data_IF_658336622954
#
_entry.id   IF_658336622954
#
_cell.length_a   1.000
_cell.length_b   1.000
_cell.length_c   1.000
_cell.angle_alpha   90.00
_cell.angle_beta   90.00
_cell.angle_gamma   90.00
#
_symmetry.space_group_name_H-M   'P 1'
#
loop_
_entity.id
_entity.type
_entity.pdbx_description
1 polymer ?
#
# COMPACT_ATOMS: atom_id res chain seq x y z
N UNK A 1 24.66 -20.25 2.72
CA UNK A 1 23.48 -19.98 3.44
C UNK A 1 22.18 -19.84 2.58
N UNK A 2 21.52 -21.11 2.76
CA UNK A 2 19.98 -21.42 1.82
C UNK A 2 19.17 -20.48 2.38
N UNK A 3 18.56 -19.20 1.56
CA UNK A 3 17.51 -18.53 2.26
C UNK A 3 16.46 -19.35 1.38
N UNK A 4 15.91 -20.14 2.50
CA UNK A 4 14.47 -21.17 2.28
C UNK A 4 13.10 -20.36 2.75
N UNK A 5 13.82 -19.02 2.58
CA UNK A 5 12.57 -17.98 2.96
C UNK A 5 11.40 -17.91 1.61
N UNK A 6 12.38 -17.53 0.46
CA UNK A 6 10.96 -17.19 -0.82
C UNK A 6 9.84 -18.30 -1.21
N UNK A 7 11.10 -19.76 -1.34
CA UNK A 7 10.19 -20.87 -1.74
C UNK A 7 9.36 -20.77 -0.57
N UNK A 8 8.53 -20.54 0.53
CA UNK A 8 7.73 -20.34 1.44
C UNK A 8 6.30 -19.31 1.22
N UNK A 9 6.67 -17.97 0.56
CA UNK A 9 6.16 -17.35 0.37
C UNK A 9 5.70 -17.22 -0.87
N UNK A 10 5.97 -18.35 -1.81
CA UNK A 10 5.06 -18.83 -3.07
C UNK A 10 4.04 -19.82 -2.66
N UNK A 11 4.12 -20.73 -1.55
CA UNK A 11 3.43 -21.23 -1.41
C UNK A 11 2.06 -21.44 -0.65
N UNK A 12 1.73 -20.07 0.06
CA UNK A 12 0.62 -19.79 1.01
C UNK A 12 -0.23 -19.30 0.10
N UNK A 13 -1.14 -19.39 -1.18
CA UNK A 13 -2.24 -18.71 -1.61
C UNK A 13 -3.40 -19.57 -0.06
N UNK A 14 -3.64 -19.25 0.77
CA UNK A 14 -4.50 -18.73 1.55
C UNK A 14 -6.20 -19.45 0.70
N UNK A 15 -6.17 -20.56 1.42
CA UNK A 15 -7.69 -21.26 0.72
C UNK A 15 -8.69 -19.94 0.69
N UNK A 16 -9.47 -18.91 -0.47
CA UNK A 16 -9.85 -18.02 -0.24
C UNK A 16 -10.18 -18.08 -1.47
N UNK A 17 -11.71 -18.70 -2.31
CA UNK A 17 -12.01 -18.67 -3.44
C UNK A 17 -12.49 -17.20 -4.52
N UNK A 18 -11.39 -16.50 -4.45
CA UNK A 18 -11.37 -15.23 -4.98
C UNK A 18 -10.59 -15.48 -6.22
N UNK A 19 -11.21 -15.53 -7.34
CA UNK A 19 -10.31 -15.46 -8.72
C UNK A 19 -9.50 -14.59 -8.09
N UNK A 20 -7.78 -15.27 -8.90
CA UNK A 20 -6.75 -14.06 -9.05
C UNK A 20 -6.47 -13.93 -10.99
N UNK A 21 -5.95 -12.74 -11.30
CA UNK A 21 -5.38 -12.90 -12.58
C UNK A 21 -4.19 -13.99 -13.20
N UNK A 22 -3.77 -15.00 -12.47
CA UNK A 22 -3.23 -16.14 -12.85
C UNK A 22 -4.53 -17.31 -13.27
N UNK A 23 -5.50 -17.56 -12.36
CA UNK A 23 -6.28 -18.46 -12.55
C UNK A 23 -7.48 -18.29 -14.04
N UNK A 24 -7.43 -17.03 -13.86
CA UNK A 24 -8.42 -16.72 -14.89
C UNK A 24 -7.88 -16.40 -16.28
N UNK A 25 -6.14 -16.57 -16.34
CA UNK A 25 -5.83 -17.00 -17.36
C UNK A 25 -5.72 -17.95 -18.06
N UNK A 26 -5.22 -19.04 -16.71
CA UNK A 26 -4.96 -20.66 -17.00
C UNK A 26 -6.42 -21.42 -17.47
N UNK A 27 -7.09 -20.57 -16.85
CA UNK A 27 -8.46 -20.99 -17.31
C UNK A 27 -8.58 -20.98 -18.96
N UNK A 28 -8.46 -19.71 -19.10
CA UNK A 28 -8.92 -18.90 -20.24
C UNK A 28 -7.70 -20.22 -21.34
N UNK A 29 -6.23 -20.26 -21.43
CA UNK A 29 -5.55 -20.99 -22.22
C UNK A 29 -6.07 -22.33 -22.00
N UNK A 30 -6.56 -22.89 -20.92
CA UNK A 30 -7.52 -24.37 -21.22
C UNK A 30 -8.89 -24.45 -21.82
N UNK A 31 -9.13 -23.00 -22.60
CA UNK A 31 -10.36 -23.18 -23.06
C UNK A 31 -11.66 -23.29 -22.32
N UNK A 32 -11.71 -22.98 -21.07
CA UNK A 32 -12.12 -22.82 -19.86
C UNK A 32 -13.12 -21.02 -19.48
N UNK A 33 -13.64 -21.24 -20.91
CA UNK A 33 -14.24 -19.87 -21.35
C UNK A 33 -15.12 -19.19 -20.58
N UNK A 34 -15.87 -20.08 -19.40
CA UNK A 34 -16.44 -20.26 -18.13
C UNK A 34 -15.85 -19.57 -17.04
N UNK A 35 -15.02 -19.98 -16.85
CA UNK A 35 -14.25 -20.06 -15.83
C UNK A 35 -13.15 -18.74 -15.85
N UNK A 36 -12.65 -18.67 -17.06
CA UNK A 36 -11.89 -17.04 -17.52
C UNK A 36 -12.94 -16.10 -17.34
N UNK A 37 -14.28 -16.13 -18.02
CA UNK A 37 -14.87 -14.94 -17.67
C UNK A 37 -15.57 -14.78 -16.38
N UNK A 38 -15.58 -15.90 -15.66
CA UNK A 38 -16.24 -15.89 -14.13
C UNK A 38 -15.26 -14.88 -13.88
N UNK A 39 -13.81 -15.42 -13.69
CA UNK A 39 -12.21 -14.74 -12.79
C UNK A 39 -12.14 -13.14 -13.66
N UNK A 40 -12.04 -12.71 -14.75
CA UNK A 40 -12.03 -11.51 -15.28
C UNK A 40 -13.04 -10.44 -15.15
N UNK A 41 -14.47 -10.63 -14.76
CA UNK A 41 -15.63 -10.22 -14.35
C UNK A 41 -15.30 -10.02 -12.57
N UNK A 42 -15.06 -10.71 -11.76
CA UNK A 42 -14.21 -10.41 -10.33
C UNK A 42 -13.55 -9.47 -10.64
N UNK A 43 -12.33 -9.73 -11.41
CA UNK A 43 -11.38 -8.43 -11.44
C UNK A 43 -11.69 -7.13 -12.08
N UNK A 44 -12.90 -7.13 -12.88
CA UNK A 44 -13.48 -6.15 -13.26
C UNK A 44 -14.10 -4.53 -12.34
N UNK A 45 -14.32 -5.60 -11.13
CA UNK A 45 -14.86 -4.85 -10.39
C UNK A 45 -13.94 -3.99 -9.25
N UNK A 46 -12.31 -4.30 -9.67
CA UNK A 46 -11.34 -3.65 -8.59
C UNK A 46 -10.55 -3.26 -10.10
N UNK A 47 -11.23 -2.78 -10.98
CA UNK A 47 -10.83 -1.98 -11.94
C UNK A 47 -9.45 -2.53 -12.63
N UNK A 48 -9.23 -4.03 -13.08
CA UNK A 48 -8.40 -4.40 -13.63
C UNK A 48 -8.74 -3.86 -15.23
N UNK A 49 -7.60 -3.60 -16.05
CA UNK A 49 -7.83 -2.61 -17.28
C UNK A 49 -7.54 -4.13 -18.21
N UNK A 50 -6.44 -4.84 -18.06
CA UNK A 50 -6.31 -6.39 -18.54
C UNK A 50 -7.38 -7.52 -18.54
N UNK A 51 -8.43 -7.46 -16.83
CA UNK A 51 -9.69 -8.24 -17.11
C UNK A 51 -10.54 -7.97 -18.15
N UNK A 52 -10.56 -6.23 -18.11
CA UNK A 52 -11.46 -5.61 -19.38
C UNK A 52 -11.11 -5.89 -20.48
N UNK A 53 -10.12 -6.09 -21.07
CA UNK A 53 -9.02 -6.03 -22.17
C UNK A 53 -9.55 -7.45 -22.89
N UNK A 54 -9.55 -8.49 -22.17
CA UNK A 54 -9.71 -9.93 -22.04
C UNK A 54 -11.62 -10.74 -22.21
N UNK A 55 -12.01 -9.99 -21.07
CA UNK A 55 -13.73 -10.08 -21.80
C UNK A 55 -13.70 -9.12 -23.40
N UNK A 56 -13.38 -8.04 -23.22
CA UNK A 56 -13.19 -7.69 -25.26
C UNK A 56 -13.31 -8.93 -25.73
N UNK A 57 -11.60 -8.89 -25.51
CA UNK A 57 -11.32 -10.26 -26.50
C UNK A 57 -12.20 -11.81 -26.81
N UNK A 58 -12.51 -11.57 -26.08
CA UNK A 58 -13.69 -12.75 -25.54
C UNK A 58 -15.38 -12.78 -26.56
N UNK A 59 -15.41 -11.76 -26.18
CA UNK A 59 -16.62 -10.90 -27.20
C UNK A 59 -16.45 -10.52 -28.39
N UNK A 60 -14.91 -10.74 -28.53
CA UNK A 60 -14.87 -10.14 -30.43
C UNK A 60 -15.00 -11.40 -31.22
N UNK A 61 -14.05 -12.48 -29.91
CA UNK A 61 -13.93 -13.95 -31.43
C UNK A 61 -14.90 -14.63 -30.85
N UNK A 62 -16.03 -14.32 -29.97
CA UNK A 62 -17.16 -15.72 -29.75
C UNK A 62 -16.55 -16.83 -28.79
N UNK A 63 -15.57 -16.73 -28.01
CA UNK A 63 -14.80 -17.46 -27.04
C UNK A 63 -15.91 -17.61 -26.01
N UNK A 64 -16.53 -18.75 -25.85
CA UNK A 64 -17.61 -18.91 -25.21
C UNK A 64 -18.77 -17.88 -24.66
N UNK A 65 -19.01 -17.26 -25.79
CA UNK A 65 -20.09 -16.93 -26.66
C UNK A 65 -20.39 -16.48 -27.64
N UNK A 66 -21.65 -16.13 -28.29
CA UNK A 66 -21.80 -15.41 -29.62
C UNK A 66 -20.65 -14.20 -30.05
N UNK A 67 -20.52 -14.04 -31.06
CA UNK A 67 -19.54 -12.51 -31.19
C UNK A 67 -20.83 -11.95 -31.03
N UNK A 68 -20.15 -10.74 -30.62
CA UNK A 68 -20.54 -9.15 -30.00
C UNK A 68 -19.81 -7.97 -30.00
N UNK A 69 -19.56 -7.81 -31.36
CA UNK A 69 -19.22 -6.30 -31.26
C UNK A 69 -19.59 -5.43 -30.34
N UNK A 70 -20.66 -4.98 -30.10
CA UNK A 70 -20.83 -3.94 -29.56
C UNK A 70 -20.46 -3.77 -27.82
N UNK A 71 -20.79 -5.13 -27.31
CA UNK A 71 -19.76 -5.41 -25.89
C UNK A 71 -18.57 -5.56 -26.15
N UNK A 72 -17.52 -6.27 -26.67
CA UNK A 72 -16.54 -5.95 -27.16
C UNK A 72 -16.19 -4.43 -27.23
N UNK A 73 -16.45 -3.81 -28.26
CA UNK A 73 -15.87 -2.46 -28.20
C UNK A 73 -16.18 -1.55 -27.03
N UNK A 74 -17.35 -1.76 -25.98
CA UNK A 74 -17.57 -1.22 -25.46
C UNK A 74 -16.78 -1.51 -23.65
N UNK A 75 -16.32 -3.06 -23.91
CA UNK A 75 -15.39 -3.44 -22.63
C UNK A 75 -13.73 -2.88 -23.50
N UNK A 76 -13.58 -2.93 -24.43
CA UNK A 76 -12.02 -2.20 -24.89
C UNK A 76 -12.26 -0.66 -24.82
N UNK A 77 -13.42 0.03 -24.61
CA UNK A 77 -13.44 1.12 -24.76
C UNK A 77 -13.28 1.21 -22.61
N UNK A 78 -13.73 1.01 -22.18
CA UNK A 78 -13.45 0.42 -20.36
C UNK A 78 -12.25 0.23 -20.10
N UNK A 79 -11.48 -0.64 -20.60
CA UNK A 79 -10.41 -1.29 -20.78
C UNK A 79 -9.30 0.11 -21.07
N UNK A 80 -9.18 0.92 -21.77
CA UNK A 80 -8.92 2.28 -21.85
C UNK A 80 -8.93 3.22 -21.22
N UNK A 81 -10.27 3.56 -20.24
CA UNK A 81 -10.31 4.15 -19.00
C UNK A 81 -9.82 3.49 -18.11
N UNK A 82 -9.62 2.65 -17.94
CA UNK A 82 -8.91 2.30 -16.57
C UNK A 82 -7.37 2.14 -16.83
N UNK A 83 -7.09 2.73 -18.11
CA UNK A 83 -5.64 2.92 -18.61
C UNK A 83 -4.86 1.97 -19.53
N UNK A 84 -5.70 0.84 -19.67
CA UNK A 84 -4.74 0.20 -20.91
C UNK A 84 -4.47 0.37 -22.03
N UNK A 85 -3.16 0.41 -22.21
CA UNK A 85 -2.49 1.11 -23.60
C UNK A 85 -2.53 1.58 -24.82
N UNK A 86 -3.31 0.22 -25.05
CA UNK A 86 -3.47 0.14 -25.83
C UNK A 86 -5.12 -0.33 -26.99
N UNK A 87 -5.80 -0.01 -25.60
CA UNK A 87 -7.61 -0.87 -25.72
C UNK A 87 -8.04 0.41 -26.47
N UNK A 88 -8.01 1.70 -26.21
CA UNK A 88 -8.59 3.13 -26.39
C UNK A 88 -8.98 2.99 -28.03
N UNK A 89 -7.63 2.85 -28.43
CA UNK A 89 -7.17 2.75 -30.15
C UNK A 89 -8.11 1.74 -30.56
N UNK A 90 -7.71 0.36 -30.18
CA UNK A 90 -8.53 -0.64 -30.92
C UNK A 90 -9.99 -0.63 -30.90
N UNK A 91 -11.03 0.41 -29.47
CA UNK A 91 -12.22 0.43 -29.65
C UNK A 91 -12.25 1.28 -30.53
N UNK A 92 -11.44 2.12 -30.83
CA UNK A 92 -12.34 3.53 -31.74
C UNK A 92 -11.83 2.57 -33.06
N UNK A 93 -11.34 1.99 -33.09
CA UNK A 93 -10.58 1.28 -34.63
C UNK A 93 -12.49 0.51 -35.01
N UNK A 94 -12.65 -0.35 -34.16
CA UNK A 94 -13.82 -1.38 -34.34
C UNK A 94 -14.94 -0.62 -33.90
N UNK A 95 -14.91 0.65 -33.49
CA UNK A 95 -16.08 1.06 -33.55
C UNK A 95 -16.87 2.05 -34.85
N UNK A 96 -15.65 1.91 -35.93
CA UNK A 96 -15.62 2.62 -37.36
C UNK A 96 -16.52 1.54 -38.01
N UNK A 97 -16.70 0.45 -37.39
CA UNK A 97 -17.59 -1.00 -38.19
C UNK A 97 -18.99 -0.76 -37.92
N UNK A 98 -19.35 0.30 -36.78
CA UNK A 98 -20.82 -0.32 -36.10
C UNK A 98 -21.94 0.84 -37.26
N UNK A 99 -23.56 0.49 -36.75
CA UNK A 99 -24.39 1.14 -37.42
C UNK A 99 -24.51 2.44 -36.20
N UNK A 100 -25.14 3.40 -36.73
CA UNK A 100 -25.13 4.73 -35.87
C UNK A 100 -25.97 4.39 -34.24
N UNK A 101 -27.09 3.66 -34.28
CA UNK A 101 -27.59 2.59 -33.34
C UNK A 101 -26.67 1.64 -32.45
N UNK A 102 -26.19 1.03 -32.74
CA UNK A 102 -24.97 0.29 -32.21
C UNK A 102 -23.82 1.11 -31.40
N UNK A 103 -23.73 2.27 -32.07
CA UNK A 103 -22.27 3.34 -31.80
C UNK A 103 -23.10 3.80 -30.48
N UNK A 104 -24.42 4.09 -30.35
CA UNK A 104 -25.31 4.54 -28.78
C UNK A 104 -25.59 3.88 -28.11
N UNK A 105 -25.84 2.68 -28.95
CA UNK A 105 -25.68 1.48 -27.52
C UNK A 105 -24.97 1.75 -26.81
N UNK A 106 -23.29 1.83 -27.44
CA UNK A 106 -22.27 1.59 -26.93
C UNK A 106 -22.24 2.82 -25.21
N UNK A 107 -22.58 3.42 -25.56
CA UNK A 107 -22.60 4.70 -24.67
C UNK A 107 -22.98 4.14 -23.24
N UNK A 108 -24.03 3.96 -23.50
CA UNK A 108 -25.15 3.36 -22.47
C UNK A 108 -24.37 1.95 -21.45
N UNK A 109 -23.99 1.18 -22.67
CA UNK A 109 -23.42 0.14 -21.66
C UNK A 109 -21.87 0.30 -20.98
N UNK A 110 -21.65 1.26 -21.66
CA UNK A 110 -19.76 1.84 -20.89
C UNK A 110 -20.49 2.37 -20.16
N UNK A 111 -21.13 3.28 -19.64
CA UNK A 111 -21.69 3.84 -18.30
C UNK A 111 -21.95 2.65 -17.48
N UNK A 112 -22.55 1.64 -17.42
CA UNK A 112 -23.04 0.35 -16.92
C UNK A 112 -22.14 -0.11 -16.48
N UNK A 113 -20.88 -0.26 -17.53
CA UNK A 113 -19.57 -0.74 -17.26
C UNK A 113 -18.93 -0.49 -15.99
N UNK A 114 -19.10 1.01 -16.18
CA UNK A 114 -18.61 1.78 -15.58
C UNK A 114 -18.58 1.94 -13.65
N UNK A 115 -20.11 1.75 -14.03
CA UNK A 115 -20.73 1.52 -12.61
C UNK A 115 -20.74 0.17 -12.28
N UNK A 116 -20.00 -0.98 -12.74
CA UNK A 116 -19.70 -2.23 -12.44
C UNK A 116 -18.16 -2.09 -11.35
N UNK A 117 -17.55 -0.96 -11.88
CA UNK A 117 -15.86 -1.27 -11.73
C UNK A 117 -16.11 -0.06 -10.01
N UNK A 118 -16.05 -0.88 -8.98
CA UNK A 118 -16.16 -0.37 -7.80
C UNK A 118 -14.47 0.40 -7.60
N UNK A 119 -13.50 -0.34 -7.99
CA UNK A 119 -12.48 0.89 -8.01
C UNK A 119 -11.92 1.23 -8.92
N UNK A 120 -12.33 2.36 -9.34
CA UNK A 120 -12.08 3.44 -10.92
C UNK A 120 -10.07 3.79 -10.72
N UNK A 121 -9.56 3.60 -11.36
CA UNK A 121 -8.27 4.34 -12.05
C UNK A 121 -8.00 5.72 -11.69
N UNK A 122 -9.20 6.63 -11.66
CA UNK A 122 -9.56 7.76 -11.39
C UNK A 122 -8.51 8.35 -10.07
N UNK A 123 -7.55 8.50 -9.57
CA UNK A 123 -7.21 9.59 -8.35
C UNK A 123 -8.26 10.15 -7.77
N UNK A 124 -8.91 9.55 -6.49
CA UNK A 124 -9.58 10.22 -5.77
C UNK A 124 -8.74 11.56 -5.43
N UNK A 125 -9.22 13.15 -5.59
CA UNK A 125 -8.89 14.14 -5.27
C UNK A 125 -8.13 13.67 -3.83
N UNK A 126 -6.92 14.10 -3.45
CA UNK A 126 -6.22 13.97 -2.47
C UNK A 126 -7.48 14.29 -0.99
N UNK A 127 -8.27 13.32 -0.75
CA UNK A 127 -9.15 13.51 0.41
C UNK A 127 -7.87 13.78 1.69
N UNK A 128 -7.69 14.70 1.64
CA UNK A 128 -7.00 15.08 3.47
C UNK A 128 -7.73 13.94 4.13
N UNK A 129 -6.68 12.96 5.06
CA UNK A 129 -6.88 12.01 5.44
C UNK A 129 -7.43 13.17 6.64
N UNK A 130 -8.40 12.75 7.59
CA UNK A 130 -8.84 14.06 8.76
C UNK A 130 -7.48 13.93 9.27
N UNK A 131 -6.91 15.10 9.33
CA UNK A 131 -6.05 14.93 10.66
C UNK A 131 -5.96 14.30 12.09
N UNK A 132 -6.02 13.00 12.51
CA UNK A 132 -6.28 12.67 13.49
C UNK A 132 -5.32 13.18 14.27
N UNK A 133 -5.22 13.89 15.28
CA UNK A 133 -4.27 14.40 16.69
C UNK A 133 -3.71 13.11 16.88
N UNK A 134 -2.43 12.54 16.73
CA UNK A 134 -1.46 11.51 16.97
C UNK A 134 -1.38 11.63 18.61
N UNK A 135 -1.61 10.95 19.75
CA UNK A 135 -1.52 10.97 20.84
C UNK A 135 0.53 10.85 20.81
N UNK A 136 0.72 11.62 21.67
CA UNK A 136 2.24 11.93 22.24
C UNK A 136 2.53 10.91 22.96
N UNK A 137 3.99 10.06 22.50
CA UNK A 137 4.51 8.98 22.98
C UNK A 137 5.43 9.56 24.15
N UNK A 138 5.52 8.85 25.34
CA UNK A 138 5.78 9.03 26.48
C UNK A 138 7.18 7.99 26.79
N UNK A 139 7.01 6.84 26.53
CA UNK A 139 7.57 5.46 26.84
C UNK A 139 7.20 4.70 25.56
N UNK A 140 8.07 4.07 24.75
CA UNK A 140 8.31 3.32 23.47
C UNK A 140 9.54 1.82 24.10
N UNK A 141 9.05 1.18 24.69
CA UNK A 141 9.76 -0.21 24.73
C UNK A 141 10.05 -0.90 22.89
N UNK A 142 11.60 -1.37 23.31
CA UNK A 142 11.90 -1.40 22.09
C UNK A 142 11.62 -3.27 21.72
N UNK A 143 11.04 -3.92 20.81
CA UNK A 143 10.89 -5.40 20.57
C UNK A 143 12.36 -6.28 20.47
N UNK A 144 12.24 -7.27 21.57
CA UNK A 144 12.92 -8.06 21.22
C UNK A 144 13.18 -9.28 20.10
N UNK A 145 14.53 -8.86 19.97
CA UNK A 145 14.62 -9.72 18.44
C UNK A 145 14.18 -11.50 18.65
N UNK A 146 13.33 -11.93 18.02
CA UNK A 146 12.95 -13.35 18.42
C UNK A 146 15.03 -14.28 18.46
N UNK A 147 15.06 -14.91 19.12
CA UNK A 147 16.33 -15.82 19.18
C UNK A 147 16.65 -16.65 17.48
N UNK A 148 15.07 -17.55 17.17
CA UNK A 148 15.26 -18.32 16.35
C UNK A 148 15.27 -17.42 14.91
N UNK A 149 14.49 -16.22 14.56
CA UNK A 149 14.83 -15.45 13.65
C UNK A 149 16.34 -14.89 13.55
N UNK A 150 16.91 -14.62 14.60
CA UNK A 150 18.72 -13.90 14.68
C UNK A 150 19.35 -15.22 14.47
N UNK A 151 19.39 -16.24 15.00
CA UNK A 151 19.81 -17.30 14.33
C UNK A 151 20.01 -17.42 13.29
N UNK A 152 18.98 -17.91 12.03
CA UNK A 152 18.62 -17.66 11.01
C UNK A 152 18.62 -16.39 10.45
N UNK A 153 19.35 -15.43 10.60
CA UNK A 153 19.30 -14.31 9.88
C UNK A 153 18.24 -13.74 9.26
N UNK A 154 17.01 -14.26 9.82
CA UNK A 154 15.70 -13.51 9.34
C UNK A 154 15.33 -12.37 9.38
N UNK A 155 14.93 -11.06 8.42
CA UNK A 155 14.58 -9.73 8.96
C UNK A 155 13.15 -9.80 8.44
N UNK A 156 12.81 -8.49 8.46
CA UNK A 156 11.39 -8.22 8.00
C UNK A 156 10.90 -7.08 9.02
N UNK A 157 9.53 -7.06 9.09
CA UNK A 157 8.36 -5.82 9.61
C UNK A 157 7.75 -6.44 10.27
N UNK A 158 6.97 -5.62 11.29
CA UNK A 158 5.28 -5.81 11.61
C UNK A 158 4.91 -4.30 11.28
N UNK A 159 4.13 -4.32 10.39
CA UNK A 159 2.63 -3.33 10.52
C UNK A 159 2.18 -3.40 11.68
N UNK A 160 1.44 -2.72 13.08
CA UNK A 160 0.17 -2.76 14.08
C UNK A 160 -0.65 -2.03 14.08
N UNK A 161 -1.44 -2.00 14.14
CA UNK A 161 -2.65 -1.49 14.77
C UNK A 161 -2.82 -1.39 16.27
N UNK A 162 -3.24 0.03 16.93
CA UNK A 162 -3.63 -0.49 18.45
C UNK A 162 -4.54 0.63 19.04
N UNK A 163 -5.16 0.37 20.25
CA UNK A 163 -5.89 1.89 20.51
C UNK A 163 -5.36 2.38 21.99
N UNK A 164 -5.13 3.46 22.15
CA UNK A 164 -4.91 4.33 23.24
C UNK A 164 -5.79 4.36 23.95
N UNK A 165 -6.23 4.34 25.17
CA UNK A 165 -7.09 4.75 26.17
C UNK A 165 -6.81 5.89 26.36
N UNK A 166 -7.86 6.73 27.06
CA UNK A 166 -7.44 7.58 27.86
C UNK A 166 -6.86 8.22 29.37
N UNK A 167 -6.34 7.20 29.40
CA UNK A 167 -4.86 6.95 30.12
C UNK A 167 -3.91 6.98 29.75
N UNK A 168 -3.54 7.01 28.14
CA UNK A 168 -2.58 6.87 27.86
C UNK A 168 -1.50 5.30 27.66
N UNK A 169 -3.01 4.37 27.50
CA UNK A 169 -2.31 3.14 28.06
C UNK A 169 -2.59 2.34 26.64
N UNK A 170 -2.06 1.64 26.08
CA UNK A 170 -1.99 0.66 24.95
C UNK A 170 -3.03 -0.47 25.41
N UNK A 171 -3.79 -0.92 24.75
CA UNK A 171 -5.34 -2.24 24.81
C UNK A 171 -5.09 -2.83 23.69
N UNK A 172 -5.91 -2.97 22.87
CA UNK A 172 -6.12 -3.78 21.70
C UNK A 172 -5.20 -3.52 20.16
N UNK A 173 -4.20 -4.70 20.60
CA UNK A 173 -3.12 -4.68 19.50
C UNK A 173 -3.92 -5.51 18.90
N UNK A 174 -3.27 -5.66 17.47
CA UNK A 174 -3.55 -6.65 16.41
C UNK A 174 -2.36 -5.89 15.13
N UNK A 175 -1.78 -7.29 14.58
CA UNK A 175 -0.99 -6.79 13.25
C UNK A 175 -2.01 -6.41 11.55
N UNK A 176 -1.71 -5.78 11.55
CA UNK A 176 -2.25 -5.43 10.00
C UNK A 176 -1.74 -5.95 8.84
N UNK A 177 0.26 -6.27 9.09
CA UNK A 177 0.75 -7.04 7.86
C UNK A 177 2.24 -7.48 8.96
N UNK A 178 2.30 -8.81 8.05
CA UNK A 178 3.97 -9.26 8.75
C UNK A 178 4.95 -9.53 7.25
N UNK A 179 6.06 -9.21 7.71
CA UNK A 179 7.07 -10.10 6.61
C UNK A 179 8.24 -10.44 7.36
N UNK A 180 8.22 -12.00 7.98
CA UNK A 180 7.74 -12.22 6.91
C UNK A 180 6.70 -13.09 8.57
N UNK A 181 5.33 -13.53 7.46
CA UNK A 181 4.38 -13.89 8.81
C UNK A 181 4.96 -14.81 9.86
N UNK A 182 4.53 -14.96 10.92
CA UNK A 182 4.53 -15.87 11.83
C UNK A 182 5.59 -15.67 12.30
N UNK A 183 6.70 -14.56 12.39
CA UNK A 183 8.49 -14.69 13.08
C UNK A 183 8.34 -13.36 13.83
N UNK A 184 8.28 -12.29 13.86
CA UNK A 184 8.26 -11.00 14.96
C UNK A 184 6.90 -10.73 15.48
N UNK A 185 5.51 -11.00 14.92
CA UNK A 185 3.93 -10.48 15.55
C UNK A 185 4.38 -10.75 16.90
N UNK A 186 4.80 -11.57 17.47
CA UNK A 186 4.33 -12.01 19.16
C UNK A 186 5.37 -10.78 19.61
N UNK A 187 6.60 -10.59 19.19
CA UNK A 187 7.36 -10.00 20.04
C UNK A 187 7.15 -8.18 19.69
N UNK A 188 6.33 -7.96 18.38
CA UNK A 188 5.90 -6.72 18.38
C UNK A 188 4.69 -6.07 18.88
N UNK A 189 3.84 -7.55 19.27
CA UNK A 189 2.77 -7.49 20.42
C UNK A 189 3.54 -6.76 21.78
N UNK A 190 4.30 -7.70 22.42
CA UNK A 190 4.73 -7.70 23.87
C UNK A 190 5.37 -6.47 23.96
N UNK A 191 6.24 -5.37 22.89
CA UNK A 191 6.58 -4.45 23.05
C UNK A 191 5.88 -3.17 23.22
N UNK A 192 4.80 -3.31 21.88
CA UNK A 192 3.93 -2.48 22.03
C UNK A 192 2.47 -2.09 22.85
N UNK A 193 2.67 -2.96 23.80
CA UNK A 193 1.91 -3.56 25.19
C UNK A 193 2.29 -2.81 25.91
N UNK A 194 3.57 -2.35 25.82
CA UNK A 194 4.43 -1.77 27.13
C UNK A 194 4.52 0.03 26.99
N UNK A 195 3.93 0.95 25.88
CA UNK A 195 4.31 1.92 25.66
C UNK A 195 3.22 2.20 26.04
N UNK A 196 3.82 3.62 26.55
CA UNK A 196 2.70 4.62 27.16
C UNK A 196 2.44 5.98 26.75
N UNK A 197 1.61 6.34 26.34
CA UNK A 197 1.44 7.74 26.03
C UNK A 197 0.97 8.94 26.95
N UNK A 198 0.83 10.19 26.48
CA UNK A 198 0.50 11.58 27.31
C UNK A 198 -1.51 10.91 27.61
N UNK A 199 -1.46 10.85 29.03
CA UNK A 199 -3.31 10.85 28.69
C UNK A 199 -3.78 12.14 28.10
N UNK A 200 -5.61 11.76 27.91
CA UNK A 200 -6.55 12.71 27.12
C UNK A 200 -7.62 12.23 27.15
N UNK A 201 -8.30 12.92 26.54
CA UNK A 201 -9.86 13.14 26.70
C UNK A 201 -10.58 12.32 25.93
N UNK A 202 -10.11 11.33 25.07
CA UNK A 202 -10.40 10.69 24.38
C UNK A 202 -9.24 9.29 23.71
N UNK A 203 -9.94 8.09 22.85
CA UNK A 203 -9.26 7.35 22.91
C UNK A 203 -8.69 7.42 21.59
N UNK A 204 -7.73 7.05 21.16
CA UNK A 204 -7.05 7.07 19.44
C UNK A 204 -6.57 6.28 19.09
N UNK A 205 -7.14 5.73 18.19
CA UNK A 205 -6.91 4.46 17.10
C UNK A 205 -5.37 5.16 15.98
N UNK A 206 -3.82 4.17 16.64
CA UNK A 206 -2.68 4.17 16.30
C UNK A 206 -2.13 3.41 15.16
N UNK A 207 -1.14 3.23 14.67
CA UNK A 207 -0.46 2.53 13.57
C UNK A 207 0.77 3.05 13.32
N UNK A 208 1.45 1.86 13.30
CA UNK A 208 3.25 1.56 13.55
C UNK A 208 4.22 0.64 13.04
N UNK A 209 5.06 0.80 12.10
CA UNK A 209 5.43 -0.26 11.72
C UNK A 209 6.79 -0.05 12.06
N UNK A 210 7.38 -1.68 13.30
CA UNK A 210 8.30 -1.80 13.49
C UNK A 210 9.40 -2.63 12.69
N UNK A 211 10.56 -2.52 12.58
CA UNK A 211 11.45 -2.79 11.88
C UNK A 211 12.19 -4.09 12.21
N UNK A 212 12.90 -5.51 11.97
CA UNK A 212 13.51 -6.29 12.68
C UNK A 212 15.00 -6.43 11.70
N UNK A 213 15.65 -5.95 11.99
CA UNK A 213 17.26 -6.29 11.65
C UNK A 213 18.44 -6.61 12.51
N UNK A 214 19.65 -6.94 12.04
CA UNK A 214 20.37 -7.44 12.68
C UNK A 214 21.73 -6.93 11.84
N UNK A 215 22.70 -6.10 12.86
CA UNK A 215 24.31 -6.19 11.73
C UNK A 215 23.51 -5.34 10.68
N UNK A 216 24.19 -5.96 9.63
CA UNK A 216 23.90 -5.86 7.98
C UNK A 216 23.40 -6.35 7.36
N UNK A 217 22.14 -7.10 8.48
CA UNK A 217 21.34 -7.69 7.66
C UNK A 217 19.52 -6.87 7.08
N UNK A 218 19.79 -5.84 6.55
CA UNK A 218 19.26 -5.12 5.74
C UNK A 218 19.10 -5.45 4.30
N UNK A 219 18.01 -4.94 3.58
CA UNK A 219 18.18 -5.34 2.32
C UNK A 219 18.53 -4.10 1.57
N UNK A 220 19.84 -4.20 1.31
CA UNK A 220 20.65 -3.01 0.55
C UNK A 220 20.16 -3.07 -1.53
N UNK A 221 20.68 -2.27 -1.97
CA UNK A 221 20.73 -2.25 -3.14
C UNK A 221 21.42 -3.76 -3.95
N UNK A 222 22.34 -4.11 -3.16
CA UNK A 222 23.10 -5.38 -3.52
C UNK A 222 22.20 -6.70 -3.61
N UNK A 223 21.76 -6.85 -2.12
CA UNK A 223 20.93 -7.90 -1.39
C UNK A 223 19.68 -7.87 -2.31
N UNK A 224 18.80 -6.71 -2.58
CA UNK A 224 17.98 -6.15 -3.38
C UNK A 224 17.86 -7.08 -5.06
N UNK A 225 19.19 -6.32 -5.62
CA UNK A 225 19.30 -7.23 -6.82
C UNK A 225 19.47 -8.84 -6.56
N UNK A 226 20.42 -9.26 -6.16
CA UNK A 226 20.50 -10.71 -5.80
C UNK A 226 18.98 -11.55 -5.62
N UNK A 227 18.13 -10.96 -4.92
CA UNK A 227 17.42 -11.67 -4.63
C UNK A 227 16.34 -11.72 -5.43
N UNK A 228 15.96 -10.29 -6.27
CA UNK A 228 15.23 -10.36 -7.46
C UNK A 228 15.29 -11.16 -8.13
N UNK A 229 16.59 -11.10 -8.88
CA UNK A 229 17.65 -12.34 -9.69
C UNK A 229 17.45 -13.50 -9.29
N UNK A 230 17.27 -14.30 -8.55
CA UNK A 230 17.78 -15.60 -7.61
C UNK A 230 16.07 -15.93 -7.70
N UNK A 231 14.90 -15.46 -7.35
CA UNK A 231 13.63 -15.65 -7.85
C UNK A 231 12.92 -15.16 -9.15
N UNK A 232 13.63 -14.94 -10.03
CA UNK A 232 13.10 -14.11 -11.22
C UNK A 232 11.88 -13.50 -10.88
N UNK A 233 11.98 -12.78 -9.59
CA UNK A 233 10.70 -12.04 -8.91
C UNK A 233 10.45 -11.03 -10.16
N UNK A 234 11.14 -10.12 -10.68
CA UNK A 234 11.23 -9.16 -11.84
C UNK A 234 10.04 -9.20 -12.90
N UNK A 235 10.46 -10.66 -13.59
CA UNK A 235 9.76 -11.04 -14.66
C UNK A 235 8.60 -11.60 -14.21
N UNK A 236 8.55 -12.58 -13.20
CA UNK A 236 6.80 -12.91 -13.03
C UNK A 236 5.80 -11.63 -12.44
N UNK A 237 6.39 -10.55 -11.66
CA UNK A 237 5.60 -9.24 -11.13
C UNK A 237 5.20 -8.87 -12.60
N UNK A 238 5.99 -8.61 -13.72
CA UNK A 238 5.96 -7.72 -14.85
C UNK A 238 4.72 -8.67 -15.50
N UNK A 239 4.57 -9.86 -15.49
CA UNK A 239 3.92 -10.48 -16.62
C UNK A 239 2.49 -10.88 -15.31
N UNK A 240 2.22 -10.06 -14.27
CA UNK A 240 1.04 -10.01 -13.98
C UNK A 240 0.95 -10.77 -12.86
N UNK A 241 1.55 -12.02 -12.28
CA UNK A 241 1.67 -12.92 -11.39
C UNK A 241 1.59 -12.24 -10.23
N UNK A 242 -0.08 -12.06 -9.37
CA UNK A 242 -0.44 -11.14 -8.44
C UNK A 242 0.89 -11.53 -6.56
N UNK A 243 0.90 -12.53 -6.52
CA UNK A 243 2.08 -13.01 -5.41
C UNK A 243 3.20 -12.54 -5.53
N UNK A 244 3.87 -12.30 -6.64
CA UNK A 244 5.24 -11.79 -7.63
C UNK A 244 5.25 -10.58 -6.79
N UNK A 245 4.34 -9.50 -7.52
CA UNK A 245 3.90 -8.64 -7.69
C UNK A 245 3.74 -8.10 -5.83
N UNK A 246 3.41 -8.94 -5.17
CA UNK A 246 3.19 -7.98 -3.55
C UNK A 246 4.35 -8.54 -2.96
N UNK A 247 4.81 -9.48 -3.25
CA UNK A 247 6.31 -10.04 -2.89
C UNK A 247 7.67 -8.72 -3.22
N UNK A 248 7.20 -8.40 -4.54
CA UNK A 248 8.20 -7.03 -4.76
C UNK A 248 8.01 -6.18 -4.32
N UNK A 249 6.71 -5.31 -3.94
CA UNK A 249 6.79 -4.53 -3.24
C UNK A 249 6.88 -4.51 -1.57
N UNK A 250 6.80 -5.41 -1.35
CA UNK A 250 6.58 -5.37 0.37
C UNK A 250 9.24 -5.54 0.34
N UNK A 251 9.48 -6.05 -0.52
CA UNK A 251 11.10 -6.25 -0.39
C UNK A 251 11.70 -4.84 -0.89
N UNK A 252 10.82 -3.63 -1.71
CA UNK A 252 10.85 -2.41 -2.62
C UNK A 252 11.05 -1.95 -1.06
N UNK A 253 9.68 -2.16 0.16
CA UNK A 253 9.60 -1.32 0.90
C UNK A 253 10.45 -1.29 2.30
N UNK A 254 11.14 -2.66 2.21
CA UNK A 254 11.85 -2.85 3.12
C UNK A 254 13.20 -2.06 2.66
N UNK A 255 13.63 -2.35 1.49
CA UNK A 255 14.55 -1.81 1.05
C UNK A 255 14.79 -0.20 0.76
N UNK A 256 13.65 0.36 0.75
CA UNK A 256 13.20 2.01 1.00
C UNK A 256 13.21 2.36 2.27
N UNK A 257 13.04 1.71 3.52
CA UNK A 257 12.82 2.03 4.68
C UNK A 257 14.22 2.42 5.44
N UNK A 258 15.30 0.96 4.53
CA UNK A 258 16.68 1.15 4.98
C UNK A 258 17.58 2.59 4.42
N UNK A 259 17.09 2.33 2.96
CA UNK A 259 17.69 3.61 2.55
C UNK A 259 18.10 4.84 2.95
N UNK A 260 17.18 5.29 3.61
CA UNK A 260 16.83 7.08 4.16
C UNK A 260 16.41 7.51 2.88
N UNK A 261 15.97 7.64 1.69
CA UNK A 261 15.47 8.01 0.71
C UNK A 261 13.33 8.02 1.01
N UNK A 262 13.47 9.39 0.54
CA UNK A 262 12.02 9.49 0.26
C UNK A 262 11.95 9.61 -0.86
N UNK A 263 11.27 8.86 -1.68
CA UNK A 263 10.80 8.14 -2.84
C UNK A 263 9.49 9.24 -3.56
N UNK A 264 10.31 10.03 -4.80
CA UNK A 264 8.61 10.25 -5.46
C UNK A 264 8.82 10.07 -7.07
N UNK A 265 7.24 9.42 -7.26
CA UNK A 265 6.98 9.42 -8.61
C UNK A 265 7.52 10.06 -9.22
N UNK A 266 7.71 9.83 -10.56
CA UNK A 266 7.80 10.51 -12.18
C UNK A 266 6.93 9.80 -12.75
N UNK A 267 6.15 10.41 -12.97
CA UNK A 267 4.41 9.96 -13.45
C UNK A 267 4.76 10.29 -14.96
N UNK A 268 5.73 10.91 -15.36
CA UNK A 268 6.04 10.96 -17.06
C UNK A 268 6.93 9.92 -17.43
N UNK A 269 7.33 8.73 -16.33
CA UNK A 269 8.56 7.65 -16.60
C UNK A 269 7.97 6.58 -17.08
N UNK A 270 8.60 5.93 -18.33
CA UNK A 270 7.74 5.02 -18.88
C UNK A 270 7.93 3.80 -17.70
N UNK A 271 7.55 2.58 -17.42
CA UNK A 271 7.42 1.33 -16.35
C UNK A 271 8.49 0.20 -18.10
N UNK A 272 9.66 -0.14 -17.55
CA UNK A 272 9.78 -1.11 -18.35
C UNK A 272 9.52 -2.91 -17.78
N UNK A 273 9.59 -3.62 -18.92
CA UNK A 273 9.76 -5.46 -18.85
C UNK A 273 11.26 -5.15 -18.07
N UNK A 274 12.10 -4.79 -18.35
CA UNK A 274 13.65 -4.84 -17.74
C UNK A 274 13.97 -4.49 -16.49
N UNK A 275 14.46 -5.26 -15.45
CA UNK A 275 14.96 -4.51 -13.97
C UNK A 275 15.88 -3.09 -14.23
N UNK A 276 14.93 -2.31 -13.52
CA UNK A 276 15.74 -0.93 -13.71
C UNK A 276 17.19 -1.34 -12.63
N UNK A 277 17.75 0.39 -12.49
CA UNK A 277 18.90 -0.09 -11.59
C UNK A 277 18.64 0.32 -10.21
N UNK A 278 18.76 -0.87 -9.33
CA UNK A 278 18.55 -0.75 -7.98
C UNK A 278 19.44 0.04 -7.00
N UNK A 279 20.85 1.01 -7.99
CA UNK A 279 21.35 1.56 -7.08
C UNK A 279 20.91 2.54 -6.28
N UNK A 280 19.43 3.31 -6.64
CA UNK A 280 18.32 3.57 -6.12
C UNK A 280 18.27 3.91 -4.17
N UNK A 281 18.70 2.43 -3.54
CA UNK A 281 18.17 2.20 -2.54
C UNK A 281 19.28 1.89 -1.88
N UNK A 282 20.91 2.31 -2.22
CA UNK A 282 21.46 2.52 -1.73
C UNK A 282 21.55 3.22 -0.60
N UNK A 283 21.85 3.60 0.59
CA UNK A 283 21.83 5.18 1.02
C UNK A 283 23.12 5.33 0.82
N UNK A 284 22.40 7.13 1.08
CA UNK A 284 22.98 8.59 0.80
C UNK A 284 23.73 8.72 1.95
N UNK A 285 24.12 9.51 2.69
CA UNK A 285 24.79 10.47 3.81
C UNK A 285 23.96 11.36 3.63
N UNK A 286 23.34 11.53 4.91
CA UNK A 286 22.58 13.25 5.03
C UNK A 286 23.05 14.21 5.65
N UNK A 287 22.85 15.47 5.40
CA UNK A 287 23.10 16.55 6.42
C UNK A 287 22.43 16.39 7.61
N UNK A 288 23.30 16.51 8.73
CA UNK A 288 23.22 16.51 10.17
C UNK A 288 22.51 17.81 10.27
N UNK A 289 20.50 17.72 10.31
CA UNK A 289 20.22 18.99 10.50
C UNK A 289 19.64 19.85 11.78
N UNK A 290 20.19 20.71 12.01
CA UNK A 290 19.75 20.96 13.60
C UNK A 290 18.36 21.96 13.37
N UNK A 291 17.46 22.24 14.37
CA UNK A 291 16.64 23.06 14.08
C UNK A 291 15.67 23.14 15.45
N UNK A 292 15.95 24.20 16.17
CA UNK A 292 15.57 24.32 17.70
C UNK A 292 13.69 23.44 18.38
N UNK A 293 13.11 24.49 17.45
CA UNK A 293 11.49 24.49 17.75
C UNK A 293 11.01 23.82 16.19
N UNK A 294 11.47 22.99 16.01
CA UNK A 294 11.01 21.81 14.57
C UNK A 294 9.93 20.68 14.87
N UNK A 295 8.91 20.49 14.95
CA UNK A 295 7.75 19.19 15.17
C UNK A 295 7.04 19.81 13.72
N UNK A 296 6.91 17.94 13.34
CA UNK A 296 6.07 17.96 12.02
C UNK A 296 6.93 17.44 11.14
N UNK A 297 6.31 17.47 9.98
CA UNK A 297 7.47 17.58 8.76
C UNK A 297 7.18 18.81 7.48
N UNK A 298 8.35 18.52 6.92
CA UNK A 298 8.66 19.40 5.43
C UNK A 298 9.12 18.84 4.57
N UNK A 299 9.27 19.94 3.17
CA UNK A 299 10.07 19.22 2.24
C UNK A 299 10.85 20.46 2.18
N UNK A 300 12.21 20.39 2.25
CA UNK A 300 12.99 21.52 2.09
C UNK A 300 13.76 21.33 0.98
N UNK A 301 14.97 22.24 0.67
CA UNK A 301 16.01 22.43 -0.67
C UNK A 301 16.66 23.39 0.06
N UNK A 302 17.91 22.43 0.15
CA UNK A 302 19.20 22.88 1.08
C UNK A 302 20.65 23.74 -0.60
N UNK A 303 21.08 24.78 -0.24
CA UNK A 303 22.37 24.74 -0.49
C UNK A 303 23.32 24.39 -0.11
N UNK A 304 24.34 24.29 -0.75
CA UNK A 304 26.26 24.26 -0.40
C UNK A 304 26.21 24.30 0.70
N UNK A 305 25.89 25.61 1.69
CA UNK A 305 26.27 25.70 2.74
C UNK A 305 24.97 25.07 3.99
N UNK A 306 23.68 24.51 3.26
CA UNK A 306 23.20 23.95 4.22
C UNK A 306 22.25 25.13 4.73
N UNK A 307 21.97 26.36 3.73
CA UNK A 307 20.68 27.18 3.84
C UNK A 307 20.04 26.71 3.20
N UNK A 308 17.98 26.92 4.15
CA UNK A 308 17.26 26.40 3.76
C UNK A 308 16.67 27.67 2.40
N UNK A 309 16.87 27.55 1.46
CA UNK A 309 15.99 27.93 -0.39
C UNK A 309 15.13 28.11 -0.34
N UNK A 310 14.48 26.38 -0.37
CA UNK A 310 12.34 26.31 -0.17
C UNK A 310 11.98 25.75 0.55
N UNK A 311 10.90 25.68 1.04
CA UNK A 311 9.64 25.12 1.88
C UNK A 311 8.32 24.56 0.98
N UNK A 312 8.24 23.26 1.08
CA UNK A 312 7.15 22.91 0.56
C UNK A 312 6.58 21.37 1.59
N UNK A 313 5.38 21.15 0.99
CA UNK A 313 4.98 20.23 1.57
C UNK A 313 4.98 19.91 3.08
N UNK A 314 4.15 20.92 3.76
CA UNK A 314 4.78 21.23 5.39
C UNK A 314 3.59 20.73 6.22
N UNK A 315 3.32 20.03 7.35
CA UNK A 315 2.15 20.38 8.60
C UNK A 315 3.35 20.50 9.72
N UNK A 316 3.29 21.47 10.61
CA UNK A 316 3.76 21.70 12.37
C UNK A 316 2.63 21.58 12.78
N UNK A 317 3.70 21.02 13.93
CA UNK A 317 2.78 20.71 15.41
C UNK A 317 2.35 21.91 16.35
N UNK A 318 1.47 22.14 16.88
CA UNK A 318 1.47 22.97 17.94
C UNK A 318 2.21 23.68 18.39
N UNK A 319 3.46 22.87 18.94
CA UNK A 319 4.70 23.34 19.72
C UNK A 319 6.04 24.09 18.68
N UNK A 320 5.36 24.09 17.16
CA UNK A 320 6.30 24.91 16.17
C UNK A 320 5.67 25.58 14.99
N UNK A 321 4.42 26.15 15.35
CA UNK A 321 3.14 26.93 14.31
C UNK A 321 3.99 28.25 13.84
N UNK A 322 4.70 28.64 14.42
CA UNK A 322 5.69 30.04 14.15
C UNK A 322 6.88 29.91 13.74
N UNK A 323 7.67 28.82 13.61
CA UNK A 323 8.91 29.14 12.82
C UNK A 323 8.74 29.01 11.31
N UNK A 324 9.71 30.31 10.42
CA UNK A 324 10.01 30.53 9.35
C UNK A 324 11.65 29.30 9.17
N UNK A 325 11.15 28.45 8.81
CA UNK A 325 12.71 27.95 8.03
C UNK A 325 13.48 28.25 6.64
N UNK A 326 12.41 29.12 6.27
CA UNK A 326 13.11 29.91 4.81
C UNK A 326 14.40 30.45 5.09
N UNK A 327 15.42 30.48 4.91
CA UNK A 327 16.86 30.93 5.08
C UNK A 327 17.56 30.71 6.18
N UNK A 328 17.23 29.96 6.85
CA UNK A 328 17.82 29.15 8.32
C UNK A 328 19.12 28.34 8.00
N UNK A 329 20.38 28.58 8.54
CA UNK A 329 21.48 27.64 8.50
C UNK A 329 21.18 26.48 9.17
N UNK A 330 20.82 25.20 8.42
CA UNK A 330 20.58 23.99 9.24
C UNK A 330 21.48 23.36 9.77
N UNK A 331 22.74 23.34 8.46
CA UNK A 331 23.41 22.16 8.82
C UNK A 331 25.03 23.02 8.21
N UNK A 332 26.47 22.34 9.10
CA UNK A 332 27.41 23.17 8.09
C UNK A 332 27.92 22.84 6.95
N UNK A 333 27.31 22.89 6.37
CA UNK A 333 27.53 22.71 4.72
C UNK A 333 27.91 21.06 4.38
N UNK A 334 27.55 20.85 3.10
CA UNK A 334 28.22 19.72 2.28
C UNK A 334 27.44 18.60 1.71
N UNK A 335 25.98 19.27 1.35
CA UNK A 335 24.95 18.50 0.21
C UNK A 335 23.80 19.15 0.12
N UNK A 336 24.45 19.85 -1.18
CA UNK A 336 22.68 20.66 -1.42
C UNK A 336 22.01 19.79 -2.46
N UNK A 337 20.64 19.90 -2.16
CA UNK A 337 19.69 19.18 -2.79
C UNK A 337 18.45 19.32 -1.92
N UNK A 338 17.39 18.35 -2.86
CA UNK A 338 16.24 18.44 -1.77
C UNK A 338 15.73 17.36 -0.58
N UNK A 339 14.96 17.24 0.24
CA UNK A 339 15.07 16.37 1.61
C UNK A 339 13.80 16.79 2.58
N UNK A 340 13.38 15.63 2.56
CA UNK A 340 12.29 15.42 3.84
C UNK A 340 12.65 15.05 4.90
N UNK A 341 12.80 16.46 5.96
CA UNK A 341 12.36 16.26 7.51
C UNK A 341 11.18 15.90 8.29
N UNK A 342 11.52 15.30 9.26
CA UNK A 342 10.41 14.88 9.80
C UNK A 342 10.99 14.89 11.94
N UNK A 343 10.53 15.72 12.39
CA UNK A 343 10.48 15.14 14.09
C UNK A 343 9.35 15.08 15.08
N UNK A 344 8.67 13.89 15.43
CA UNK A 344 7.77 14.09 16.55
C UNK A 344 7.62 15.31 17.18
N UNK A 345 6.28 15.55 18.05
CA UNK A 345 6.43 16.14 18.84
C UNK A 345 6.43 15.88 20.85
N UNK A 346 7.14 14.56 20.37
CA UNK A 346 7.34 13.75 21.94
C UNK A 346 8.66 14.11 21.72
N UNK A 347 8.87 13.94 23.65
CA UNK A 347 9.96 14.09 24.34
C UNK A 347 11.45 12.99 23.91
N UNK A 348 11.09 11.98 23.19
CA UNK A 348 11.57 10.90 22.90
C UNK A 348 12.42 11.31 21.63
N UNK A 349 11.97 11.86 20.56
CA UNK A 349 12.65 12.29 19.25
C UNK A 349 13.46 13.32 19.63
N UNK A 350 15.04 13.20 19.60
CA UNK A 350 15.90 14.00 19.95
C UNK A 350 16.79 14.58 18.38
N UNK A 351 16.68 14.24 17.77
CA UNK A 351 17.19 14.28 16.17
C UNK A 351 15.79 14.54 15.20
N UNK A 352 16.23 15.18 14.13
CA UNK A 352 15.52 15.89 12.86
C UNK A 352 15.84 14.52 12.36
N UNK A 353 14.83 13.54 11.91
CA UNK A 353 14.87 12.55 10.82
C UNK A 353 14.80 13.23 9.00
N UNK A 354 16.18 12.95 8.54
CA UNK A 354 16.18 13.37 7.48
C UNK A 354 16.25 12.45 6.41
N UNK A 355 16.10 12.42 5.22
CA UNK A 355 16.13 11.79 3.88
C UNK A 355 16.03 12.75 2.64
N UNK A 356 17.07 12.29 1.99
CA UNK A 356 17.08 12.69 0.29
C UNK A 356 15.63 12.39 -0.24
N UNK A 357 15.51 13.63 -0.84
CA UNK A 357 14.33 13.27 -2.17
C UNK A 357 15.00 12.97 -3.42
N UNK A 358 14.41 11.34 -4.13
CA UNK A 358 14.58 11.27 -5.08
C UNK A 358 13.59 10.84 -5.94
N UNK A 359 13.84 11.21 -6.92
CA UNK A 359 12.89 11.00 -7.76
C UNK A 359 13.07 9.50 -8.92
N UNK A 360 11.95 8.79 -8.62
CA UNK A 360 12.26 7.36 -9.83
C UNK A 360 11.00 7.50 -10.09
N UNK A 361 11.11 5.84 -11.04
CA UNK A 361 10.06 6.03 -11.91
C UNK A 361 9.04 4.68 -10.99
N UNK A 362 7.63 4.65 -11.42
CA UNK A 362 6.90 4.03 -10.73
C UNK A 362 6.87 2.59 -10.07
N UNK A 363 7.60 1.80 -10.50
CA UNK A 363 7.93 0.59 -10.84
C UNK A 363 9.40 0.66 -9.49
N UNK A 364 9.78 1.12 -9.14
CA UNK A 364 10.17 1.34 -8.19
C UNK A 364 10.13 1.21 -6.43
N UNK A 365 8.46 2.26 -6.81
CA UNK A 365 8.05 2.29 -5.72
C UNK A 365 7.22 1.23 -5.02
N UNK A 366 7.12 0.88 -3.65
CA UNK A 366 6.11 -0.09 -3.10
C UNK A 366 4.86 -0.11 -3.81
N UNK A 367 4.19 0.86 -3.50
CA UNK A 367 2.92 1.45 -3.45
C UNK A 367 2.13 0.87 -5.21
N UNK A 368 2.98 0.98 -5.93
CA UNK A 368 3.08 0.57 -7.58
C UNK A 368 2.70 -1.06 -7.82
N UNK A 369 3.49 -1.49 -6.99
CA UNK A 369 3.60 -2.83 -7.12
C UNK A 369 2.12 -3.52 -6.10
N UNK A 370 2.18 -2.99 -5.16
CA UNK A 370 1.05 -3.35 -3.92
C UNK A 370 -0.72 -3.35 -5.11
N UNK A 371 -0.51 -2.39 -5.70
CA UNK A 371 -1.93 -1.59 -6.27
C UNK A 371 -2.13 -2.70 -7.45
N UNK A 372 -0.76 -2.98 -8.08
CA UNK A 372 -1.35 -4.19 -9.45
C UNK A 372 -1.55 -5.43 -8.34
N UNK A 373 -0.64 -5.92 -7.63
CA UNK A 373 -1.20 -7.34 -7.21
C UNK A 373 -2.71 -6.73 -6.74
N UNK A 374 -3.32 -6.07 -5.65
CA UNK A 374 -4.49 -5.99 -5.47
C UNK A 374 -5.57 -6.00 -6.56
N UNK A 375 -5.22 -5.22 -7.32
CA UNK A 375 -5.87 -5.31 -8.71
C UNK A 375 -6.16 -6.92 -9.76
N UNK A 376 -4.86 -7.31 -9.12
CA UNK A 376 -4.86 -8.78 -9.61
C UNK A 376 -5.42 -9.56 -8.68
N UNK A 377 -6.05 -9.19 -7.87
CA UNK A 377 -6.69 -10.40 -6.92
C UNK A 377 -5.58 -10.85 -5.64
N UNK A 378 -4.86 -10.35 -5.37
CA UNK A 378 -4.06 -10.03 -4.01
C UNK A 378 -4.59 -9.72 -2.99
N UNK A 379 -5.53 -11.01 -2.09
CA UNK A 379 -5.90 -10.68 -1.06
C UNK A 379 -4.96 -9.85 0.37
N UNK A 380 -3.68 -9.99 0.31
CA UNK A 380 -2.78 -9.35 1.06
C UNK A 380 -2.45 -7.74 0.60
N UNK A 381 -2.51 -7.85 -0.25
CA UNK A 381 -2.05 -6.68 -1.26
C UNK A 381 -3.70 -5.47 -1.22
N UNK A 382 -4.75 -6.12 -0.90
CA UNK A 382 -5.92 -5.42 -1.03
C UNK A 382 -5.51 -4.77 0.19
N UNK A 383 -5.77 -5.77 1.05
CA UNK A 383 -5.40 -5.54 2.75
C UNK A 383 -4.79 -3.99 2.95
N UNK A 384 -3.99 -4.24 2.44
CA UNK A 384 -2.77 -3.06 2.80
C UNK A 384 -2.62 -1.79 1.95
N UNK A 385 -3.39 -2.05 0.45
CA UNK A 385 -4.53 -0.61 0.45
C UNK A 385 -5.25 -0.39 1.04
N UNK A 386 -5.93 -0.93 1.40
CA UNK A 386 -7.25 -0.89 2.09
C UNK A 386 -6.89 -0.25 3.78
N UNK A 387 -5.60 0.06 3.82
CA UNK A 387 -5.13 0.48 5.01
C UNK A 387 -5.16 2.18 4.93
N UNK A 388 -4.62 2.03 3.40
CA UNK A 388 -4.25 3.76 3.55
C UNK A 388 -5.16 4.45 2.13
N UNK A 389 -5.95 3.48 1.40
CA UNK A 389 -7.03 4.03 0.05
C UNK A 389 -8.32 3.97 0.95
N UNK A 390 -9.17 4.52 1.03
CA UNK A 390 -10.84 4.59 0.94
C UNK A 390 -11.11 4.07 0.04
N UNK A 391 -10.58 3.91 -1.03
CA UNK A 391 -11.14 3.30 -2.47
C UNK A 391 -11.55 1.69 -2.36
N UNK A 392 -10.40 1.15 -1.57
CA UNK A 392 -10.20 -0.49 -0.93
C UNK A 392 -10.72 -0.78 0.17
N UNK A 393 -10.38 0.49 1.10
CA UNK A 393 -11.71 -0.33 2.30
C UNK A 393 -12.86 -0.20 2.24
N UNK A 394 -13.52 0.84 1.09
CA UNK A 394 -15.17 0.64 0.63
C UNK A 394 -15.07 -0.81 -0.23
N UNK A 395 -14.45 -1.01 -0.49
CA UNK A 395 -14.25 -2.48 -1.30
C UNK A 395 -14.67 -3.77 -0.37
N UNK A 396 -13.25 -3.75 0.25
CA UNK A 396 -13.14 -5.06 1.27
C UNK A 396 -14.20 -5.12 2.07
N UNK A 397 -15.22 -3.50 2.57
CA UNK A 397 -16.31 -3.61 3.59
C UNK A 397 -17.58 -4.23 2.94
N UNK A 398 -17.72 -3.73 1.70
CA UNK A 398 -19.00 -4.70 0.63
C UNK A 398 -18.40 -6.17 0.32
N UNK A 399 -17.30 -6.58 -0.10
CA UNK A 399 -16.68 -8.01 0.02
C UNK A 399 -16.51 -8.91 1.66
N UNK A 400 -17.55 -7.91 2.95
CA UNK A 400 -17.57 -8.53 4.28
C UNK A 400 -15.99 -9.12 4.79
N UNK A 401 -14.90 -8.39 4.31
CA UNK A 401 -13.39 -8.38 4.94
C UNK A 401 -13.78 -8.22 6.44
N UNK A 402 -13.63 -9.25 7.29
CA UNK A 402 -13.56 -9.22 9.12
C UNK A 402 -12.53 -8.28 9.23
N UNK A 403 -10.77 -8.24 8.76
CA UNK A 403 -10.07 -7.64 9.04
C UNK A 403 -10.32 -5.78 8.71
N UNK A 404 -10.73 -5.83 7.40
CA UNK A 404 -11.22 -4.16 7.51
C UNK A 404 -12.59 -3.98 8.27
N UNK A 405 -13.83 -4.74 8.21
CA UNK A 405 -14.91 -4.21 8.99
C UNK A 405 -14.72 -3.86 10.45
N UNK A 406 -13.99 -4.52 11.48
CA UNK A 406 -13.58 -4.56 12.70
C UNK A 406 -12.77 -3.77 13.02
N UNK A 407 -12.11 -2.77 11.96
CA UNK A 407 -11.06 -1.80 12.17
C UNK A 407 -11.68 -0.42 11.70
N UNK A 408 -12.70 -0.47 10.28
CA UNK A 408 -13.63 0.85 9.74
C UNK A 408 -14.37 0.86 11.08
N UNK A 409 -15.09 -0.61 11.69
CA UNK A 409 -16.49 -0.20 12.99
C UNK A 409 -15.29 0.46 13.74
N UNK A 410 -14.63 0.10 14.30
CA UNK A 410 -13.78 0.82 15.48
C UNK A 410 -12.97 2.73 15.15
N UNK A 411 -12.72 2.86 14.17
CA UNK A 411 -13.20 4.51 13.50
C UNK A 411 -13.61 5.11 13.90
N UNK A 412 -14.96 4.40 13.53
CA UNK A 412 -16.45 5.25 13.41
C UNK A 412 -16.61 5.36 14.50
N UNK A 413 -16.48 4.49 15.81
CA UNK A 413 -17.28 4.44 16.84
C UNK A 413 -15.96 5.68 17.63
N UNK A 414 -15.44 5.86 16.91
CA UNK A 414 -14.21 6.74 17.86
C UNK A 414 -14.33 8.55 16.98
N UNK A 415 -15.27 8.17 16.17
CA UNK A 415 -15.28 9.23 15.42
C UNK A 415 -17.00 9.86 15.31
N UNK A 416 -18.07 8.98 16.29
CA UNK A 416 -19.13 9.28 16.80
C UNK A 416 -20.02 8.48 16.09
N UNK A 417 -19.76 7.99 14.77
CA UNK A 417 -20.99 7.16 14.52
C UNK A 417 -20.85 5.59 14.65
N UNK A 418 -20.94 5.38 16.40
CA UNK A 418 -21.40 4.63 17.50
C UNK A 418 -22.23 3.21 16.83
N UNK A 419 -23.39 3.33 16.04
CA UNK A 419 -23.97 2.24 15.59
C UNK A 419 -23.46 1.77 14.42
N UNK A 420 -23.40 2.71 13.41
CA UNK A 420 -22.22 1.72 11.88
C UNK A 420 -21.36 1.03 12.71
N UNK A 421 -20.71 1.51 13.12
CA UNK A 421 -19.54 0.84 13.95
C UNK A 421 -19.48 -0.13 14.31
N UNK A 422 -20.64 -0.50 15.59
CA UNK A 422 -20.58 -1.70 16.81
C UNK A 422 -21.46 -2.74 15.62
N UNK A 423 -22.13 -2.65 15.08
CA UNK A 423 -22.64 -3.25 13.42
C UNK A 423 -21.53 -3.96 12.82
N UNK A 424 -20.56 -3.50 12.38
CA UNK A 424 -19.51 -3.78 11.89
C UNK A 424 -18.20 -4.65 12.38
N UNK A 425 -18.50 -4.46 14.00
CA UNK A 425 -17.36 -5.31 14.75
C UNK A 425 -18.68 -6.50 14.96
N UNK A 426 -19.39 -6.75 15.22
CA UNK A 426 -20.49 -7.30 15.40
C UNK A 426 -20.19 -8.53 13.93
N UNK A 427 -20.59 -7.74 12.87
CA UNK A 427 -20.24 -8.92 11.75
C UNK A 427 -18.73 -9.52 11.79
N UNK A 428 -17.87 -9.01 12.14
CA UNK A 428 -16.51 -9.51 12.39
C UNK A 428 -16.50 -10.27 13.09
N UNK A 429 -17.14 -10.16 14.39
CA UNK A 429 -17.26 -11.20 15.50
C UNK A 429 -18.01 -12.42 14.94
N UNK A 430 -18.90 -12.31 13.98
CA UNK A 430 -19.54 -13.51 13.39
C UNK A 430 -18.68 -14.15 12.49
N UNK A 431 -17.90 -13.65 11.78
CA UNK A 431 -16.72 -14.44 10.42
C UNK A 431 -15.62 -14.44 11.91
N UNK A 432 -15.87 -14.83 13.08
CA UNK A 432 -14.58 -15.32 13.90
C UNK A 432 -13.42 -14.75 14.00
N UNK A 433 -13.41 -13.32 13.39
CA UNK A 433 -11.86 -12.73 13.81
C UNK A 433 -11.73 -12.27 15.39
N UNK A 434 -10.62 -12.98 16.10
CA UNK A 434 -10.97 -12.34 17.40
C UNK A 434 -10.36 -11.37 17.83
N UNK A 435 -10.22 -10.13 17.00
CA UNK A 435 -9.59 -9.10 17.48
C UNK A 435 -10.79 -7.97 17.70
N UNK A 436 -12.10 -8.29 16.84
CA UNK A 436 -13.11 -7.97 16.55
C UNK A 436 -13.78 -7.82 18.59
N UNK A 437 -13.96 -8.79 19.25
CA UNK A 437 -13.90 -8.91 20.56
C UNK A 437 -13.31 -8.15 21.33
N UNK A 438 -12.02 -8.58 21.19
CA UNK A 438 -11.62 -7.38 22.42
C UNK A 438 -11.73 -5.85 21.58
N UNK A 439 -11.64 -5.44 20.53
CA UNK A 439 -11.77 -4.05 20.41
C UNK A 439 -13.73 -3.65 20.74
N UNK A 440 -14.45 -4.32 20.37
CA UNK A 440 -15.83 -3.95 20.77
C UNK A 440 -16.18 -4.10 22.52
N UNK A 441 -15.41 -4.94 23.58
CA UNK A 441 -15.35 -4.78 24.71
C UNK A 441 -14.63 -3.26 24.94
N UNK A 442 -13.27 -2.78 24.58
CA UNK A 442 -12.55 -1.76 24.78
C UNK A 442 -13.70 -0.45 24.41
N UNK A 443 -14.24 -0.16 23.11
CA UNK A 443 -14.95 0.48 23.03
C UNK A 443 -16.69 0.92 23.21
N UNK A 444 -17.03 -0.10 24.23
CA UNK A 444 -18.02 0.40 25.17
C UNK A 444 -17.75 0.87 26.02
#
# INVERSE_FOLDING_TARGET
MRFVILTFLLLWSGAGLAANWLDAMLAYDAKDYKSAREGFTELLEVGNDMAAYNLAAMAYHGEGEDVDLVKAVSLFELAGVLGHPSAGQLASQLKAKLTPEQSQSIQHILASLQEQVFIPKIEPQTTKHAEHEMPTAIKRAHPRYPRNAAINGQFGYVNLRFLVDESGSVTSVDTLDAFPQGVFEKSAINAVKRWKYQPGDKKHLVRVKLDYTLGDGYIDAPQLTKLIKKENLWHYAVAGVPNYQEVLGTLLSLASSYSQHYFVEDETAKVSAELPDLSFFASKKTPNVKIEQFSGWATITLNERGIITEVSNRHFYPDSQNIDLLGLQVSKGGSAGEYRINRLSDKLSADINVRHVIKVVPSLTPYFWWELAARNGDQRAQQIMAANDPRWERYLLSKKDPVVMAWAGSRMILEGDRQQGMDLLEHAIALRYPQAKELKKQLM
#
